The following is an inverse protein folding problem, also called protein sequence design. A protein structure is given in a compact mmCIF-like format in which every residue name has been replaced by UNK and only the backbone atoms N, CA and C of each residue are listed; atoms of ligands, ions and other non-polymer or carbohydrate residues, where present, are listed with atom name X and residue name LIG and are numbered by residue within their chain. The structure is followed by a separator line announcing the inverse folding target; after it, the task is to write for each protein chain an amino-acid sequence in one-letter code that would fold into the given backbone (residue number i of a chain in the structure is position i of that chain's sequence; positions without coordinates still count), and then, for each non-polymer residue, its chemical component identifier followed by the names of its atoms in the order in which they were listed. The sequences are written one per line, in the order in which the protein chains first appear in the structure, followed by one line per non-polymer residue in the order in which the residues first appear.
data_IF_910517748964
#
_entry.id   IF_910517748964
#
_cell.length_a   1.000
_cell.length_b   1.000
_cell.length_c   1.000
_cell.angle_alpha   90.00
_cell.angle_beta   90.00
_cell.angle_gamma   90.00
#
_symmetry.space_group_name_H-M   'P 1'
#
loop_
_entity.id
_entity.type
_entity.pdbx_description
1 polymer ?
#
# COMPACT_ATOMS: atom_id res chain seq x y z
N UNK A 1 -7.47 28.56 -3.08
CA UNK A 1 -9.00 28.17 -2.56
C UNK A 1 -7.97 27.76 -1.16
N UNK A 2 -8.37 28.25 0.10
CA UNK A 2 -8.08 28.06 1.39
C UNK A 2 -8.26 26.97 2.42
N UNK A 3 -8.38 25.76 1.45
CA UNK A 3 -9.11 24.73 1.90
C UNK A 3 -7.78 24.00 3.51
N UNK A 4 -8.87 23.85 4.35
CA UNK A 4 -8.02 23.37 5.44
C UNK A 4 -7.03 24.60 6.09
N UNK A 5 -6.85 25.79 5.96
CA UNK A 5 -5.95 26.71 6.09
C UNK A 5 -6.23 26.65 7.75
N UNK A 6 -6.69 26.69 8.74
CA UNK A 6 -7.62 27.42 9.80
C UNK A 6 -8.01 25.70 10.28
N UNK A 7 -7.88 24.70 10.10
CA UNK A 7 -8.22 23.77 10.19
C UNK A 7 -7.03 22.57 10.60
N UNK A 8 -6.77 21.66 11.99
CA UNK A 8 -5.89 21.24 12.05
C UNK A 8 -6.37 19.93 11.68
N UNK A 9 -5.36 18.54 11.14
CA UNK A 9 -5.51 17.39 10.38
C UNK A 9 -5.46 16.48 11.60
N UNK A 10 -6.46 16.05 12.53
CA UNK A 10 -5.46 14.89 13.10
C UNK A 10 -4.72 14.06 12.81
N UNK A 11 -3.74 13.96 13.74
CA UNK A 11 -2.70 13.15 13.75
C UNK A 11 -3.31 11.38 13.68
N UNK A 12 -2.50 10.70 12.81
CA UNK A 12 -3.04 9.07 12.68
C UNK A 12 -2.48 8.64 14.09
N UNK A 13 -3.22 7.25 14.44
CA UNK A 13 -2.85 6.79 15.66
C UNK A 13 -1.68 6.26 15.74
N UNK A 14 -0.67 5.61 14.19
CA UNK A 14 0.61 5.37 15.13
C UNK A 14 1.66 6.53 14.61
N UNK A 15 1.03 7.73 14.40
CA UNK A 15 2.45 9.00 14.49
C UNK A 15 3.32 8.91 14.96
N UNK A 16 3.64 8.54 16.73
CA UNK A 16 4.72 8.54 17.23
C UNK A 16 5.03 7.42 18.00
N UNK A 17 5.01 6.14 16.63
CA UNK A 17 5.57 4.86 16.62
C UNK A 17 6.95 5.29 17.32
N UNK A 18 7.69 4.37 17.98
CA UNK A 18 8.85 4.04 18.53
C UNK A 18 9.72 2.71 17.71
N UNK A 19 9.13 2.41 17.01
CA UNK A 19 9.68 1.38 15.85
C UNK A 19 10.54 0.08 16.93
N UNK A 20 9.99 0.17 18.23
CA UNK A 20 10.54 -0.90 19.49
C UNK A 20 10.42 -2.73 19.06
N UNK A 21 9.40 -2.67 18.86
CA UNK A 21 8.59 -4.20 18.48
C UNK A 21 9.17 -4.54 16.82
N UNK A 22 9.46 -4.09 16.22
CA UNK A 22 9.92 -4.29 14.53
C UNK A 22 11.14 -4.49 14.21
N UNK A 23 11.25 -4.60 12.84
CA UNK A 23 12.61 -5.23 12.49
C UNK A 23 13.30 -3.82 12.04
N UNK A 24 14.97 -3.81 12.16
CA UNK A 24 15.76 -2.59 11.97
C UNK A 24 15.17 -2.22 10.77
N UNK A 25 14.63 -2.56 9.64
CA UNK A 25 14.02 -2.27 8.19
C UNK A 25 13.39 -0.72 8.76
N UNK A 26 12.70 -1.05 9.66
CA UNK A 26 11.55 -0.20 9.82
C UNK A 26 12.01 1.45 10.47
N UNK A 27 12.98 0.74 11.67
CA UNK A 27 13.67 1.90 12.22
C UNK A 27 15.16 2.55 11.59
N UNK A 28 15.52 2.19 10.46
CA UNK A 28 16.29 2.31 9.94
C UNK A 28 15.98 3.86 8.59
N UNK A 29 15.01 3.35 8.17
CA UNK A 29 14.31 4.24 6.47
C UNK A 29 14.25 5.72 7.15
N UNK A 30 14.60 6.35 6.16
CA UNK A 30 14.46 7.56 6.19
C UNK A 30 13.91 8.48 5.35
N UNK A 31 12.64 8.42 5.55
CA UNK A 31 10.95 8.78 5.69
C UNK A 31 10.44 9.06 6.75
N UNK A 32 11.04 9.71 8.15
CA UNK A 32 10.59 10.16 8.89
C UNK A 32 10.00 11.93 8.51
N UNK A 33 8.62 12.52 9.39
CA UNK A 33 8.02 13.54 9.34
C UNK A 33 9.08 14.51 10.14
N UNK A 34 9.07 14.64 10.95
CA UNK A 34 10.14 15.56 11.81
C UNK A 34 11.93 15.24 11.16
N UNK A 35 12.73 14.24 10.54
CA UNK A 35 13.59 14.05 10.29
C UNK A 35 14.03 14.19 9.05
N UNK A 36 13.28 13.85 8.25
CA UNK A 36 13.89 13.34 6.50
C UNK A 36 13.10 13.97 5.69
N UNK A 37 12.23 14.80 5.82
CA UNK A 37 11.20 15.76 5.30
C UNK A 37 12.40 17.23 5.06
N UNK A 38 12.37 17.22 3.71
CA UNK A 38 13.20 18.40 2.71
C UNK A 38 12.46 19.85 2.26
N UNK A 39 12.90 20.78 2.58
CA UNK A 39 12.45 22.03 1.91
C UNK A 39 11.18 21.58 0.58
N UNK A 40 11.60 20.79 -0.13
CA UNK A 40 10.96 20.46 -1.40
C UNK A 40 9.97 19.85 -1.43
N UNK A 41 9.98 19.04 0.04
CA UNK A 41 8.47 18.62 0.44
C UNK A 41 7.90 19.58 1.03
N UNK A 42 8.35 19.75 1.85
CA UNK A 42 7.45 21.42 2.77
C UNK A 42 7.07 22.49 1.98
N UNK A 43 7.69 23.15 0.86
CA UNK A 43 7.68 23.86 0.33
C UNK A 43 7.59 25.61 0.76
N UNK A 44 7.81 25.33 1.91
CA UNK A 44 7.68 26.62 3.14
C UNK A 44 8.87 25.95 3.88
N UNK A 45 9.87 26.96 4.16
CA UNK A 45 10.88 26.62 5.67
C UNK A 45 10.25 26.46 6.91
N UNK A 46 11.13 25.38 7.59
CA UNK A 46 10.41 25.50 9.20
C UNK A 46 10.29 26.51 9.88
N UNK A 47 9.79 26.99 10.56
CA UNK A 47 9.89 28.14 11.73
C UNK A 47 11.00 28.22 13.09
N UNK A 48 11.92 29.12 12.82
CA UNK A 48 12.60 28.90 13.87
C UNK A 48 11.99 29.07 15.48
N UNK A 49 12.51 28.44 16.50
CA UNK A 49 12.48 28.39 17.80
C UNK A 49 11.63 27.75 17.76
N UNK A 50 11.08 26.58 17.06
CA UNK A 50 9.97 25.15 17.93
C UNK A 50 10.83 24.40 18.61
N UNK A 51 10.38 23.80 19.24
CA UNK A 51 10.85 22.57 19.88
C UNK A 51 10.59 21.28 18.99
N UNK A 52 11.46 19.76 19.34
CA UNK A 52 10.94 19.22 18.06
C UNK A 52 9.78 18.33 18.35
N UNK A 53 9.06 18.60 19.04
CA UNK A 53 7.37 17.89 19.02
C UNK A 53 6.37 18.87 18.16
N UNK A 54 6.75 20.03 18.30
CA UNK A 54 6.10 21.58 17.68
C UNK A 54 6.42 21.37 16.21
N UNK A 55 7.84 21.57 15.93
CA UNK A 55 8.35 21.69 14.38
C UNK A 55 8.07 20.14 13.61
N UNK A 56 7.38 18.47 14.73
CA UNK A 56 7.09 17.39 13.59
C UNK A 56 5.69 17.45 13.67
N UNK A 57 5.11 18.27 14.27
CA UNK A 57 3.17 18.82 14.20
C UNK A 57 3.62 19.60 13.19
N UNK A 58 4.17 20.31 13.14
CA UNK A 58 3.95 21.90 11.92
C UNK A 58 4.07 21.30 10.61
N UNK A 59 5.46 20.38 10.34
CA UNK A 59 5.81 19.37 9.43
C UNK A 59 4.75 18.39 8.64
N UNK A 60 4.16 17.80 9.84
CA UNK A 60 2.88 17.38 9.57
C UNK A 60 1.73 17.60 9.08
N UNK A 61 1.45 18.92 9.77
CA UNK A 61 0.10 19.62 9.19
C UNK A 61 0.80 20.45 8.28
N UNK A 62 1.56 20.63 7.72
CA UNK A 62 1.82 21.47 6.62
C UNK A 62 1.98 20.54 5.21
N UNK A 63 2.24 19.65 5.57
CA UNK A 63 2.35 18.36 4.49
C UNK A 63 0.91 17.74 4.27
N UNK A 64 0.04 17.08 5.00
CA UNK A 64 -1.19 16.22 5.04
C UNK A 64 -2.24 17.57 4.60
N UNK A 65 -2.54 19.03 5.08
CA UNK A 65 -3.17 19.75 4.72
C UNK A 65 -2.86 20.19 2.56
N UNK A 66 -1.49 19.91 2.50
CA UNK A 66 -1.10 20.07 1.05
C UNK A 66 -1.17 18.84 0.02
N UNK A 67 -1.08 17.47 0.77
CA UNK A 67 -2.23 15.93 0.46
C UNK A 67 -3.39 16.65 0.28
N UNK A 68 -4.16 16.78 1.08
CA UNK A 68 -5.95 16.63 0.86
C UNK A 68 -6.45 18.00 -0.06
N UNK A 69 -5.20 19.05 -0.03
CA UNK A 69 -5.98 20.14 -1.38
C UNK A 69 -5.21 19.43 -3.05
N UNK A 70 -4.79 18.59 -2.79
CA UNK A 70 -4.54 17.85 -3.96
C UNK A 70 -5.60 17.03 -4.70
N UNK A 71 -5.35 16.46 -3.12
CA UNK A 71 -6.80 15.32 -3.34
C UNK A 71 -8.42 15.81 -3.70
N UNK A 72 -8.76 16.69 -3.13
CA UNK A 72 -9.66 17.93 -3.25
C UNK A 72 -9.92 18.37 -5.03
N UNK A 73 -8.50 18.64 -5.21
CA UNK A 73 -8.48 19.17 -6.74
C UNK A 73 -9.10 18.08 -7.72
N UNK A 74 -8.49 16.60 -7.44
CA UNK A 74 -8.43 15.76 -8.43
C UNK A 74 -10.29 15.40 -8.03
N UNK A 75 -10.26 15.35 -7.12
CA UNK A 75 -11.85 14.73 -6.83
C UNK A 75 -13.33 15.50 -7.13
N UNK A 76 -13.06 17.16 -7.80
CA UNK A 76 -13.33 17.76 -8.76
C UNK A 76 -13.30 17.78 -9.88
N UNK A 77 -12.38 17.42 -10.27
CA UNK A 77 -12.08 16.80 -12.24
C UNK A 77 -12.85 15.75 -11.93
N UNK A 78 -12.53 14.53 -10.97
CA UNK A 78 -14.01 13.11 -11.62
C UNK A 78 -15.44 13.62 -11.39
N UNK A 79 -15.64 14.64 -10.58
CA UNK A 79 -16.95 15.14 -10.42
C UNK A 79 -17.47 15.70 -12.12
N UNK A 80 -16.35 16.55 -12.80
CA UNK A 80 -16.68 17.05 -14.27
C UNK A 80 -16.77 15.82 -15.42
N UNK A 81 -15.66 14.72 -14.92
CA UNK A 81 -15.37 13.66 -16.00
C UNK A 81 -17.28 12.99 -15.96
N UNK A 82 -17.46 12.69 -14.84
CA UNK A 82 -19.01 12.06 -14.54
C UNK A 82 -19.95 12.55 -14.85
N UNK A 83 -20.36 13.98 -15.11
CA UNK A 83 -21.25 14.59 -15.18
C UNK A 83 -21.31 14.86 -16.81
N UNK A 84 -19.85 14.93 -17.63
CA UNK A 84 -19.84 14.74 -19.05
C UNK A 84 -20.37 13.58 -19.58
N UNK A 85 -19.91 11.79 -18.73
CA UNK A 85 -20.61 10.76 -19.14
C UNK A 85 -21.96 10.66 -19.16
N UNK A 86 -22.51 11.40 -18.18
CA UNK A 86 -24.17 11.47 -18.09
C UNK A 86 -24.66 12.47 -18.66
N UNK A 87 -23.74 13.32 -19.21
CA UNK A 87 -24.71 14.88 -20.36
C UNK A 87 -24.97 13.65 -21.73
N UNK A 88 -23.94 12.71 -22.18
CA UNK A 88 -23.72 12.73 -23.28
C UNK A 88 -24.20 11.26 -23.34
N UNK A 89 -25.23 10.75 -22.46
CA UNK A 89 -25.46 9.56 -22.46
C UNK A 89 -24.57 8.23 -22.28
N UNK A 90 -23.33 8.53 -22.19
CA UNK A 90 -22.43 7.64 -22.23
C UNK A 90 -22.11 6.84 -20.80
N UNK A 91 -22.50 7.00 -19.78
CA UNK A 91 -22.20 6.41 -18.57
C UNK A 91 -22.76 5.14 -18.46
N UNK A 92 -24.03 4.21 -18.82
CA UNK A 92 -24.26 3.10 -18.92
C UNK A 92 -23.28 2.09 -19.84
N UNK A 93 -22.83 2.89 -20.75
CA UNK A 93 -21.98 1.88 -21.68
C UNK A 93 -20.22 2.18 -21.44
N UNK A 94 -19.68 2.36 -19.98
CA UNK A 94 -18.72 3.08 -19.93
C UNK A 94 -18.22 2.59 -18.68
N UNK A 95 -17.43 1.12 -17.97
CA UNK A 95 -16.40 1.38 -16.81
C UNK A 95 -15.86 2.63 -16.25
N UNK A 96 -15.82 3.17 -15.55
CA UNK A 96 -15.33 4.30 -14.59
C UNK A 96 -14.15 3.08 -13.13
N UNK A 97 -13.40 3.43 -13.13
CA UNK A 97 -12.13 3.04 -12.48
C UNK A 97 -11.85 3.76 -11.42
N UNK A 98 -12.01 4.20 -9.99
CA UNK A 98 -10.81 5.23 -9.32
C UNK A 98 -10.26 4.44 -8.58
N UNK A 99 -9.04 4.67 -8.37
CA UNK A 99 -7.56 3.62 -7.75
C UNK A 99 -6.29 4.50 -7.57
N UNK A 100 -5.59 3.54 -7.22
CA UNK A 100 -4.48 4.33 -7.16
C UNK A 100 -3.05 3.23 -7.78
N UNK A 101 -1.49 3.85 -8.19
CA UNK A 101 -0.78 2.59 -8.16
C UNK A 101 -0.49 1.91 -7.17
N UNK A 102 -0.48 2.65 -6.05
CA UNK A 102 -0.41 2.20 -4.61
C UNK A 102 -0.95 3.19 -3.27
N UNK A 103 -0.25 2.72 -2.13
CA UNK A 103 -0.64 3.58 -0.91
C UNK A 103 0.10 4.57 -0.64
N UNK A 104 0.17 5.35 0.51
CA UNK A 104 1.03 6.38 1.04
C UNK A 104 1.26 6.49 2.56
N UNK A 105 2.05 6.54 2.83
CA UNK A 105 2.39 6.99 4.57
C UNK A 105 1.90 8.45 4.99
N UNK A 106 0.61 8.34 5.28
CA UNK A 106 0.24 10.18 5.47
C UNK A 106 0.59 10.67 6.78
N UNK A 107 1.83 10.22 7.66
CA UNK A 107 1.89 10.81 8.78
C UNK A 107 2.21 9.10 9.67
N UNK A 108 1.12 7.75 9.27
CA UNK A 108 1.54 6.87 9.92
C UNK A 108 2.54 6.02 9.91
N UNK A 109 2.87 6.02 11.51
CA UNK A 109 3.88 5.60 12.03
C UNK A 109 5.38 6.61 11.77
N UNK A 110 4.85 7.67 12.00
CA UNK A 110 5.38 9.06 11.65
C UNK A 110 6.59 9.20 10.81
N UNK A 111 5.57 8.52 9.27
CA UNK A 111 6.36 8.27 7.69
C UNK A 111 5.90 9.36 6.97
N UNK A 112 6.38 9.59 6.14
CA UNK A 112 6.12 9.86 4.70
C UNK A 112 6.26 9.54 3.76
N UNK A 113 5.95 9.43 1.86
CA UNK A 113 6.03 8.17 1.31
C UNK A 113 5.41 6.94 1.22
N UNK A 114 6.35 5.71 1.04
CA UNK A 114 5.65 4.77 0.45
C UNK A 114 7.03 3.48 0.45
N UNK A 115 6.82 2.40 0.11
CA UNK A 115 7.77 1.26 0.17
C UNK A 115 7.70 0.25 0.63
N UNK A 116 6.90 0.13 2.00
CA UNK A 116 7.33 -0.63 2.75
C UNK A 116 5.52 -1.29 2.27
N UNK A 117 5.70 -2.98 3.11
CA UNK A 117 4.55 -3.63 2.82
C UNK A 117 3.44 -3.69 3.82
N UNK A 118 3.48 -2.54 4.80
CA UNK A 118 2.63 -1.85 5.67
C UNK A 118 1.43 -1.60 4.96
N UNK A 119 -0.07 -1.88 5.75
CA UNK A 119 -1.32 -1.44 4.99
C UNK A 119 -1.44 -0.08 4.31
N UNK A 120 -1.00 0.98 5.10
CA UNK A 120 -1.19 2.08 4.36
C UNK A 120 -0.47 2.78 3.31
N UNK A 121 1.10 1.58 2.97
CA UNK A 121 1.79 2.09 1.27
C UNK A 121 1.42 0.96 0.70
N UNK A 122 0.59 0.03 1.39
CA UNK A 122 0.58 -1.74 0.26
C UNK A 122 -0.53 -1.32 -0.81
N UNK A 123 -1.86 -1.00 0.75
CA UNK A 123 -3.69 -0.79 -0.12
C UNK A 123 -3.93 0.17 -0.83
N UNK A 124 -4.11 -0.17 -1.69
CA UNK A 124 -4.81 0.99 -2.59
C UNK A 124 -6.59 1.43 -2.43
N UNK A 125 -6.87 2.65 -2.86
CA UNK A 125 -8.14 2.98 -2.74
C UNK A 125 -9.10 2.10 -4.12
N UNK A 126 -10.20 1.87 -4.45
CA UNK A 126 -10.52 1.01 -5.81
C UNK A 126 -12.58 1.77 -5.52
N UNK A 127 -12.58 2.23 -6.43
CA UNK A 127 -14.14 2.22 -6.38
C UNK A 127 -14.47 1.90 -8.16
N UNK A 128 -15.76 0.99 -8.15
CA UNK A 128 -15.46 0.76 -9.86
C UNK A 128 -16.81 1.10 -10.28
N UNK A 129 -17.40 1.74 -11.21
CA UNK A 129 -18.62 2.18 -11.66
C UNK A 129 -19.29 1.69 -12.83
N UNK A 130 -20.36 0.68 -13.13
CA UNK A 130 -20.63 0.16 -14.24
C UNK A 130 -22.03 -0.40 -14.17
N UNK A 131 -23.06 0.62 -14.28
CA UNK A 131 -24.47 0.58 -14.29
C UNK A 131 -25.14 -0.73 -14.66
N UNK A 132 -24.06 -1.71 -15.75
CA UNK A 132 -24.91 -2.92 -16.42
C UNK A 132 -24.83 -4.01 -15.52
N UNK A 133 -23.68 -4.28 -14.58
CA UNK A 133 -23.09 -5.07 -13.60
C UNK A 133 -23.16 -4.84 -12.46
N UNK A 134 -22.73 -3.52 -12.12
CA UNK A 134 -22.21 -3.24 -10.41
C UNK A 134 -23.46 -2.57 -9.98
N UNK A 135 -24.24 -3.60 -9.28
CA UNK A 135 -25.63 -2.64 -7.90
C UNK A 135 -24.95 -1.33 -7.44
N UNK A 136 -25.40 -0.22 -7.79
CA UNK A 136 -24.59 1.19 -7.03
C UNK A 136 -24.51 0.87 -5.30
N UNK A 137 -23.43 0.91 -4.58
CA UNK A 137 -23.70 1.07 -3.26
C UNK A 137 -23.25 -0.38 -2.54
N UNK A 138 -22.49 -1.68 -3.60
CA UNK A 138 -22.35 -2.23 -3.22
C UNK A 138 -20.88 -2.43 -2.44
N UNK A 139 -20.57 -2.86 -2.05
CA UNK A 139 -19.58 -3.42 -0.90
C UNK A 139 -18.58 -4.53 -1.04
N UNK A 140 -17.70 -5.13 -1.59
CA UNK A 140 -17.23 -5.91 -1.52
C UNK A 140 -15.45 -6.09 -0.68
N UNK A 141 -15.35 -7.27 -0.08
CA UNK A 141 -14.17 -7.48 1.00
C UNK A 141 -13.03 -8.49 -0.10
N UNK A 142 -13.51 -9.08 -0.97
CA UNK A 142 -12.71 -9.69 -1.90
C UNK A 142 -11.57 -9.32 -1.97
N UNK A 143 -10.26 -9.98 -1.46
CA UNK A 143 -8.81 -9.09 -1.86
C UNK A 143 -8.35 -9.37 -3.91
N UNK A 144 -8.25 -8.24 -4.19
CA UNK A 144 -8.08 -8.01 -5.62
C UNK A 144 -6.29 -7.52 -5.37
N UNK A 145 -5.88 -7.77 -6.84
CA UNK A 145 -4.32 -6.94 -6.98
C UNK A 145 -4.36 -6.42 -8.14
N UNK A 146 -3.47 -4.98 -8.34
CA UNK A 146 -3.19 -4.17 -9.91
C UNK A 146 -2.96 -5.43 -10.60
N UNK A 147 -2.35 -6.82 -10.79
CA UNK A 147 -2.72 -7.42 -11.45
C UNK A 147 -3.94 -7.98 -12.69
N UNK A 148 -4.85 -8.03 -11.36
CA UNK A 148 -6.12 -8.37 -12.27
C UNK A 148 -6.62 -7.33 -12.80
N UNK A 149 -6.55 -5.93 -13.05
CA UNK A 149 -6.98 -5.28 -14.01
C UNK A 149 -6.70 -5.70 -15.41
N UNK A 150 -5.80 -6.13 -15.96
CA UNK A 150 -6.04 -6.28 -17.16
C UNK A 150 -6.68 -7.30 -17.86
N UNK A 151 -7.15 -8.63 -17.02
CA UNK A 151 -7.76 -9.41 -17.15
C UNK A 151 -9.23 -9.12 -17.12
N UNK A 152 -9.49 -8.65 -16.07
CA UNK A 152 -10.69 -7.88 -15.80
C UNK A 152 -11.18 -7.24 -17.03
N UNK A 153 -10.32 -6.14 -17.60
CA UNK A 153 -10.98 -5.65 -18.87
C UNK A 153 -10.96 -6.01 -20.01
N UNK A 154 -10.23 -7.14 -20.85
CA UNK A 154 -10.07 -8.11 -21.57
C UNK A 154 -11.45 -8.83 -21.37
N UNK A 155 -11.70 -9.18 -19.92
CA UNK A 155 -13.16 -10.42 -20.13
C UNK A 155 -14.15 -9.23 -20.11
N UNK A 156 -14.26 -7.92 -19.58
CA UNK A 156 -15.11 -7.19 -20.24
C UNK A 156 -15.86 -6.96 -21.88
N UNK A 157 -14.61 -7.02 -22.17
CA UNK A 157 -14.57 -6.30 -23.82
C UNK A 157 -14.63 -7.68 -24.33
N UNK A 158 -14.84 -8.80 -23.91
CA UNK A 158 -14.72 -10.07 -24.95
C UNK A 158 -13.23 -10.00 -25.97
N UNK A 159 -12.05 -9.34 -25.20
CA UNK A 159 -10.97 -9.87 -25.91
C UNK A 159 -10.39 -10.95 -25.23
N UNK A 160 -9.31 -11.75 -25.99
CA UNK A 160 -8.88 -13.12 -25.54
C UNK A 160 -7.48 -12.95 -24.81
N UNK A 161 -7.18 -13.65 -23.48
CA UNK A 161 -6.26 -13.28 -22.77
C UNK A 161 -5.18 -14.09 -22.84
N UNK A 162 -3.97 -13.58 -22.75
CA UNK A 162 -2.77 -14.47 -23.05
C UNK A 162 -2.40 -15.27 -21.84
N UNK A 163 -1.65 -16.62 -21.69
CA UNK A 163 -1.34 -17.18 -20.39
C UNK A 163 -0.05 -16.86 -19.80
N UNK A 164 0.42 -16.01 -20.25
CA UNK A 164 1.59 -14.85 -19.65
C UNK A 164 0.92 -13.81 -18.27
N UNK A 165 0.05 -13.97 -18.79
CA UNK A 165 -0.87 -12.99 -17.19
C UNK A 165 -1.18 -13.44 -16.18
N UNK A 166 -0.60 -12.97 -15.18
CA UNK A 166 -0.28 -13.13 -13.88
C UNK A 166 -2.04 -13.30 -13.01
N UNK A 167 -2.76 -12.28 -13.16
CA UNK A 167 -3.94 -11.87 -12.47
C UNK A 167 -4.99 -12.85 -12.30
N UNK A 168 -6.20 -12.43 -12.23
CA UNK A 168 -7.57 -13.43 -12.29
C UNK A 168 -8.71 -11.95 -12.71
N UNK A 169 -9.56 -12.13 -13.42
CA UNK A 169 -10.65 -11.11 -13.64
C UNK A 169 -11.41 -11.43 -12.85
N UNK A 170 -11.90 -10.18 -12.18
CA UNK A 170 -12.51 -9.93 -10.80
C UNK A 170 -14.28 -9.42 -11.43
N UNK A 171 -14.32 -9.64 -12.68
CA UNK A 171 -15.87 -9.51 -13.15
C UNK A 171 -17.02 -9.96 -12.63
N UNK A 172 -16.92 -11.63 -12.13
CA UNK A 172 -17.93 -11.97 -11.29
C UNK A 172 -18.44 -11.13 -10.29
N UNK A 173 -17.34 -10.88 -9.56
CA UNK A 173 -16.80 -10.35 -8.24
C UNK A 173 -17.81 -8.85 -7.91
N UNK A 174 -17.79 -8.41 -9.05
CA UNK A 174 -18.64 -6.92 -9.45
C UNK A 174 -20.24 -7.11 -9.50
N UNK A 175 -20.42 -8.53 -9.87
CA UNK A 175 -21.95 -8.65 -9.84
C UNK A 175 -22.41 -9.48 -8.48
N UNK A 176 -21.62 -9.30 -7.50
CA UNK A 176 -22.03 -9.64 -5.86
C UNK A 176 -22.11 -11.27 -6.11
N UNK A 177 -21.21 -11.93 -7.27
CA UNK A 177 -20.79 -13.55 -6.83
C UNK A 177 -19.64 -14.21 -6.36
N UNK A 178 -19.95 -14.46 -5.38
CA UNK A 178 -18.73 -15.72 -4.39
C UNK A 178 -18.31 -16.41 -5.26
N UNK A 179 -16.52 -16.60 -5.68
CA UNK A 179 -16.14 -17.29 -6.08
C UNK A 179 -15.33 -18.35 -4.94
N UNK A 180 -15.58 -19.59 -5.50
CA UNK A 180 -15.26 -20.39 -3.91
C UNK A 180 -13.86 -20.53 -3.94
N UNK A 181 -13.22 -20.60 -5.06
CA UNK A 181 -11.25 -20.20 -4.74
C UNK A 181 -10.89 -19.13 -5.44
N UNK A 182 -11.42 -18.44 -4.28
CA UNK A 182 -10.86 -17.01 -4.81
C UNK A 182 -9.66 -16.30 -3.91
N UNK A 183 -8.55 -16.22 -4.62
CA UNK A 183 -7.56 -15.77 -3.55
C UNK A 183 -7.61 -15.26 -2.24
N UNK A 184 -7.30 -15.84 -1.32
CA UNK A 184 -7.34 -15.70 0.30
C UNK A 184 -5.64 -14.94 0.59
N UNK A 185 -5.33 -14.80 -0.50
CA UNK A 185 -3.49 -14.11 -0.19
C UNK A 185 -2.82 -13.57 -0.50
N UNK A 186 -1.86 -12.77 -0.62
CA UNK A 186 -1.19 -11.73 -1.73
C UNK A 186 0.45 -11.67 -1.45
N UNK A 187 1.05 -12.04 -2.81
CA UNK A 187 2.46 -11.92 -2.85
C UNK A 187 2.81 -10.47 -3.22
N UNK A 188 3.77 -9.70 -2.64
CA UNK A 188 4.52 -9.04 -2.62
C UNK A 188 6.25 -9.02 -2.48
N UNK A 189 6.72 -8.36 -3.65
CA UNK A 189 8.18 -8.06 -3.98
C UNK A 189 8.54 -6.02 -3.63
N UNK A 190 9.79 -6.10 -3.11
CA UNK A 190 10.53 -4.75 -3.24
C UNK A 190 12.10 -4.87 -3.17
N UNK A 191 12.53 -4.37 -4.70
CA UNK A 191 13.48 -5.02 -4.97
C UNK A 191 14.97 -4.08 -4.73
N UNK A 192 14.21 -2.85 -4.09
CA UNK A 192 15.88 -1.90 -4.41
C UNK A 192 16.18 -1.47 -2.76
N UNK A 193 17.05 -1.95 -2.46
CA UNK A 193 17.49 -1.81 -1.39
C UNK A 193 18.28 -0.81 -1.16
N UNK A 194 18.58 -0.03 0.36
CA UNK A 194 18.76 1.57 0.05
C UNK A 194 18.65 2.59 -0.61
N UNK A 195 18.33 2.27 -1.90
CA UNK A 195 17.79 2.91 -2.73
C UNK A 195 17.31 4.27 -2.76
N UNK A 196 16.27 4.55 -2.35
CA UNK A 196 15.49 4.95 -1.43
C UNK A 196 15.09 5.33 -0.33
N UNK A 197 15.31 6.23 0.69
CA UNK A 197 14.74 6.35 1.68
C UNK A 197 15.50 4.97 2.39
N UNK A 198 16.13 5.26 1.71
CA UNK A 198 17.12 3.91 2.99
C UNK A 198 16.27 2.55 3.74
N UNK A 199 14.83 1.92 2.52
CA UNK A 199 14.52 1.00 2.56
C UNK A 199 14.93 0.05 2.22
N UNK A 200 14.85 -1.04 3.52
CA UNK A 200 15.59 -2.74 2.76
C UNK A 200 14.94 -3.31 2.10
N UNK A 201 15.41 -4.24 0.58
CA UNK A 201 14.43 -4.94 -0.28
C UNK A 201 14.20 -5.72 0.70
N UNK A 202 12.86 -6.78 0.41
CA UNK A 202 11.78 -7.67 0.90
C UNK A 202 11.15 -8.07 0.27
N UNK A 203 10.34 -9.39 0.17
CA UNK A 203 9.29 -9.43 -0.17
C UNK A 203 8.34 -10.26 1.33
N UNK A 204 7.15 -10.65 1.31
CA UNK A 204 6.27 -11.27 1.29
C UNK A 204 5.31 -11.71 1.39
N UNK A 205 4.00 -12.11 2.28
CA UNK A 205 2.88 -12.88 2.27
C UNK A 205 1.32 -11.79 3.22
N UNK A 206 0.36 -11.75 2.70
CA UNK A 206 -0.69 -10.84 3.13
C UNK A 206 -2.08 -11.58 2.89
N UNK A 207 -2.55 -11.90 4.01
CA UNK A 207 -3.88 -13.05 4.46
C UNK A 207 -5.02 -11.57 4.59
N UNK A 208 -6.02 -11.93 4.98
CA UNK A 208 -7.30 -11.27 5.74
C UNK A 208 -6.62 -10.98 7.17
N UNK A 209 -5.88 -11.40 7.44
CA UNK A 209 -5.45 -12.14 9.09
C UNK A 209 -4.12 -11.57 9.74
N UNK A 210 -3.32 -11.72 8.83
CA UNK A 210 -2.17 -12.12 8.86
C UNK A 210 -1.28 -11.54 7.89
N UNK A 211 -0.24 -10.36 8.32
CA UNK A 211 1.28 -10.25 7.32
C UNK A 211 2.37 -10.86 7.55
N UNK A 212 3.09 -11.50 6.70
CA UNK A 212 4.02 -11.94 7.15
C UNK A 212 5.48 -11.18 5.78
N UNK A 213 6.54 -10.67 6.20
CA UNK A 213 7.11 -9.65 5.58
C UNK A 213 9.02 -10.41 5.99
N UNK A 214 9.76 -10.34 4.57
CA UNK A 214 10.75 -10.72 5.39
C UNK A 214 11.80 -9.89 4.07
N UNK A 215 12.61 -9.08 5.01
CA UNK A 215 13.52 -8.25 4.89
C UNK A 215 14.95 -9.17 4.49
N UNK A 216 15.12 -9.21 3.10
CA UNK A 216 16.22 -10.18 2.55
C UNK A 216 17.73 -9.72 2.63
N UNK A 217 17.24 -7.71 2.59
CA UNK A 217 18.21 -6.87 2.83
C UNK A 217 19.43 -6.55 2.14
N UNK A 218 19.19 -7.09 0.67
CA UNK A 218 20.41 -7.24 -0.32
C UNK A 218 20.43 -6.80 -1.73
N UNK A 219 20.89 -5.87 -2.33
CA UNK A 219 21.09 -5.37 -3.30
C UNK A 219 20.44 -6.25 -4.26
N UNK A 220 21.30 -7.20 -4.44
CA UNK A 220 21.46 -8.28 -5.16
C UNK A 220 21.66 -8.03 -7.06
N UNK A 221 22.69 -7.02 -6.80
CA UNK A 221 23.01 -6.04 -8.35
C UNK A 221 22.15 -5.68 -8.87
N UNK A 222 20.57 -5.39 -8.28
CA UNK A 222 19.60 -5.03 -8.81
C UNK A 222 20.45 -3.31 -9.31
N UNK A 223 19.81 -2.72 -10.27
CA UNK A 223 19.87 -1.56 -10.71
C UNK A 223 19.15 -0.63 -9.91
N UNK A 224 19.91 0.64 -9.43
CA UNK A 224 20.07 1.22 -8.06
C UNK A 224 19.85 0.95 -6.84
N UNK A 225 20.20 0.08 -6.47
CA UNK A 225 20.02 -0.50 -4.89
C UNK A 225 21.62 -0.56 -4.46
N UNK A 226 21.98 -0.31 -3.73
CA UNK A 226 23.11 -0.14 -2.71
C UNK A 226 23.70 -1.78 -2.74
N UNK A 227 24.87 -1.69 -2.62
CA UNK A 227 25.74 -3.21 -2.35
C UNK A 227 26.25 -2.89 -0.95
N UNK A 228 24.82 -3.15 -0.12
CA UNK A 228 25.93 -2.65 1.73
C UNK A 228 24.51 -3.81 2.48
N UNK A 229 25.02 -4.79 1.93
CA UNK A 229 23.96 -5.99 2.86
C UNK A 229 23.78 -5.98 4.25
N UNK A 230 22.11 -5.76 4.87
CA UNK A 230 21.78 -6.18 6.00
C UNK A 230 21.48 -7.59 6.53
N UNK A 231 21.74 -7.85 7.82
CA UNK A 231 21.14 -8.93 8.53
C UNK A 231 19.86 -8.68 7.88
N UNK A 232 18.85 -10.32 7.36
CA UNK A 232 18.04 -10.84 6.85
C UNK A 232 16.66 -10.47 8.43
N UNK A 233 15.67 -10.34 8.49
CA UNK A 233 14.91 -10.07 9.57
C UNK A 233 13.45 -10.48 9.09
N UNK A 234 12.75 -10.72 9.73
CA UNK A 234 11.86 -11.20 9.83
C UNK A 234 10.55 -10.44 10.38
N UNK A 235 9.17 -9.93 10.03
CA UNK A 235 7.81 -9.67 10.80
C UNK A 235 7.03 -10.30 10.50
N UNK A 236 5.91 -10.58 11.68
CA UNK A 236 4.64 -11.56 11.37
C UNK A 236 3.79 -10.19 12.49
N UNK A 237 2.81 -10.01 11.66
CA UNK A 237 1.42 -8.89 11.96
C UNK A 237 0.47 -9.98 12.39
N UNK A 238 -0.42 -9.66 13.11
CA UNK A 238 -1.55 -10.24 13.28
C UNK A 238 -2.87 -8.96 12.88
N UNK A 239 -3.23 -8.70 12.01
CA UNK A 239 -4.18 -7.90 11.28
C UNK A 239 -5.47 -7.47 12.00
N UNK A 240 -5.56 -8.50 12.69
CA UNK A 240 -7.35 -8.48 13.90
C UNK A 240 -6.82 -8.37 14.56
N UNK A 241 -5.56 -7.86 15.64
CA UNK A 241 -5.28 -7.67 16.82
C UNK A 241 -4.55 -6.50 16.96
N UNK A 242 -3.57 -6.37 15.88
CA UNK A 242 -2.76 -5.15 15.51
C UNK A 242 -3.10 -4.27 13.61
N UNK A 243 -4.09 -3.95 14.06
CA UNK A 243 -4.61 -3.32 12.48
C UNK A 243 -3.47 -2.09 12.18
N UNK A 244 -2.27 -1.73 13.09
CA UNK A 244 -1.89 -0.50 12.31
C UNK A 244 -0.43 -1.28 12.60
N UNK A 245 0.00 -2.28 12.97
CA UNK A 245 0.75 -3.73 12.20
C UNK A 245 2.31 -2.82 13.22
N UNK A 246 1.88 -2.16 14.85
CA UNK A 246 2.94 -1.49 15.41
C UNK A 246 4.06 -3.08 16.04
N UNK A 247 3.47 -4.06 16.22
CA UNK A 247 3.82 -5.31 16.74
C UNK A 247 3.85 -6.69 16.06
N UNK A 248 5.39 -6.79 15.37
CA UNK A 248 5.96 -7.73 14.92
C UNK A 248 5.62 -9.34 16.41
N UNK A 249 4.87 -10.08 15.72
CA UNK A 249 4.83 -10.98 16.65
C UNK A 249 5.64 -12.65 16.10
N UNK A 250 6.59 -12.01 14.95
CA UNK A 250 7.35 -13.30 14.60
C UNK A 250 7.68 -13.83 15.80
N UNK A 251 8.89 -13.62 16.74
CA UNK A 251 9.45 -14.11 18.23
C UNK A 251 8.34 -14.79 18.63
N UNK A 252 7.07 -14.46 18.68
CA UNK A 252 6.32 -15.27 19.57
C UNK A 252 6.09 -16.75 19.38
N UNK A 253 6.65 -17.55 20.46
CA UNK A 253 6.14 -18.86 19.79
C UNK A 253 4.22 -19.32 20.02
N UNK A 254 3.62 -18.48 20.62
CA UNK A 254 2.24 -18.95 20.36
C UNK A 254 1.66 -18.65 18.54
N UNK A 255 2.78 -18.10 18.01
CA UNK A 255 2.24 -17.67 16.63
C UNK A 255 3.46 -18.74 16.38
N UNK A 256 3.72 -20.08 16.64
CA UNK A 256 5.10 -20.73 15.29
C UNK A 256 3.82 -21.92 14.43
N UNK A 257 3.06 -21.97 14.39
CA UNK A 257 2.07 -23.01 13.87
C UNK A 257 1.85 -21.58 12.43
N UNK A 258 1.47 -20.63 12.47
CA UNK A 258 1.07 -19.59 11.60
C UNK A 258 2.11 -19.21 10.86
N UNK A 259 3.43 -18.90 11.57
CA UNK A 259 4.71 -18.28 10.59
C UNK A 259 4.85 -19.97 9.58
N UNK A 260 5.00 -21.11 10.39
CA UNK A 260 5.17 -21.92 9.86
C UNK A 260 4.35 -22.18 7.84
N UNK A 261 2.32 -21.81 8.46
CA UNK A 261 1.63 -22.52 7.56
C UNK A 261 2.07 -20.83 6.29
N UNK A 262 2.23 -19.81 6.80
CA UNK A 262 2.37 -18.58 6.17
C UNK A 262 3.79 -18.25 5.22
N UNK A 263 4.70 -19.35 5.80
CA UNK A 263 6.17 -19.03 5.23
C UNK A 263 5.98 -20.29 3.77
N UNK A 264 5.34 -20.93 4.09
CA UNK A 264 5.14 -22.62 2.85
C UNK A 264 4.48 -21.89 1.71
N UNK A 265 2.89 -21.25 2.66
CA UNK A 265 2.42 -20.15 1.62
C UNK A 265 2.96 -19.25 0.35
N UNK A 266 4.18 -18.69 1.22
CA UNK A 266 4.74 -17.94 0.78
C UNK A 266 5.87 -18.11 -0.58
N UNK A 267 5.98 -19.47 -0.09
CA UNK A 267 7.33 -20.21 -1.37
C UNK A 267 6.26 -21.10 -2.08
N UNK A 268 5.38 -20.96 -2.14
CA UNK A 268 4.24 -21.73 -3.23
C UNK A 268 3.79 -20.69 -4.23
N UNK A 269 3.62 -19.11 -3.47
CA UNK A 269 3.32 -18.41 -4.61
C UNK A 269 4.60 -17.72 -4.99
N UNK A 270 5.39 -17.73 -4.51
CA UNK A 270 6.85 -17.80 -4.96
C UNK A 270 7.24 -18.32 -6.49
N UNK A 271 7.09 -19.37 -6.00
CA UNK A 271 7.60 -20.67 -6.97
C UNK A 271 6.12 -20.97 -8.23
N UNK A 272 4.50 -20.52 -7.50
CA UNK A 272 3.66 -20.26 -8.64
C UNK A 272 4.05 -18.87 -9.48
N UNK A 273 4.37 -17.89 -9.36
CA UNK A 273 5.23 -16.74 -10.24
C UNK A 273 6.34 -16.31 -10.80
N UNK A 274 6.99 -17.79 -10.39
CA UNK A 274 8.48 -17.90 -11.13
C UNK A 274 9.37 -17.19 -10.31
N UNK A 275 9.15 -16.67 -9.15
CA UNK A 275 10.52 -16.13 -8.00
C UNK A 275 11.09 -17.42 -7.22
N UNK A 276 11.88 -16.89 -6.26
CA UNK A 276 12.09 -17.41 -5.54
C UNK A 276 13.00 -17.02 -4.15
N UNK A 277 13.03 -17.64 -3.73
CA UNK A 277 13.41 -17.40 -1.65
C UNK A 277 14.82 -17.12 -2.16
N UNK A 278 15.23 -15.51 -1.06
CA UNK A 278 16.50 -15.43 -1.29
C UNK A 278 17.22 -16.68 -0.66
N UNK A 279 18.40 -16.41 -1.01
CA UNK A 279 19.73 -17.76 -0.77
C UNK A 279 20.96 -16.58 -1.05
N UNK A 280 21.09 -16.70 0.78
CA UNK A 280 22.43 -16.33 1.53
C UNK A 280 23.67 -16.71 0.79
#
# INVERSE_FOLDING_TARGET
MHLYQNTDIPEPEPFHDDYSNRASAAKEAKMRVDRDMTDRDLKYPVPEGLTSAEEKQWKYQRYIKDYLRCVASIDNNVGRMLDYLDQEGLAENTIVVYTSDQGFFLGDHGWYDKRFMYEESLRMPFVMRYPREIEAGSINDDMILNLDFAQTFLDCTDVDQTDEMQGRSFRPLMNGKTIEDWRASMYYRYWMHLAHHHVYAHYGLRTHDYKLIYYYADGLGTPGSADDPKPPEWELFDLKKDPHEINSVYDNPDYSEIQAQLTSELYQLQSQFGDQPYQS
#
